data_IF_952468465483
#
_entry.id   IF_952468465483
#
_cell.length_a   1.000
_cell.length_b   1.000
_cell.length_c   1.000
_cell.angle_alpha   90.00
_cell.angle_beta   90.00
_cell.angle_gamma   90.00
#
_symmetry.space_group_name_H-M   'P 1'
#
loop_
_entity.id
_entity.type
_entity.pdbx_description
1 polymer ?
#
# COMPACT_ATOMS: atom_id res chain seq x y z
N UNK A 1 3.59 14.77 22.50
CA UNK A 1 2.42 14.76 23.62
C UNK A 1 1.15 14.18 23.05
N UNK A 2 0.93 14.61 21.65
CA UNK A 2 -0.50 14.74 20.96
C UNK A 2 -0.61 13.46 20.47
N UNK A 3 0.26 12.56 20.25
CA UNK A 3 -0.11 11.28 19.81
C UNK A 3 -0.70 10.57 20.69
N UNK A 4 -0.87 10.45 21.90
CA UNK A 4 -1.53 9.66 22.85
C UNK A 4 -2.76 9.68 22.71
N UNK A 5 -3.52 10.84 22.04
CA UNK A 5 -5.04 11.07 22.05
C UNK A 5 -5.79 9.84 20.97
N UNK A 6 -4.74 9.48 19.82
CA UNK A 6 -5.70 8.81 18.69
C UNK A 6 -5.23 6.77 19.67
N UNK A 7 -6.07 6.20 19.72
CA UNK A 7 -5.57 4.60 20.22
C UNK A 7 -4.48 3.85 19.37
N UNK A 8 -3.80 3.40 19.96
CA UNK A 8 -2.54 2.34 19.67
C UNK A 8 -3.10 1.32 19.61
N UNK A 9 -2.53 1.22 18.15
CA UNK A 9 -3.18 -0.58 17.88
C UNK A 9 -1.56 -1.37 18.42
N UNK A 10 -1.71 -2.33 19.53
CA UNK A 10 -0.70 -3.00 19.88
C UNK A 10 -1.41 -4.07 19.74
N UNK A 11 0.17 -5.05 18.98
CA UNK A 11 -0.57 -6.31 19.19
C UNK A 11 0.48 -7.08 20.49
N UNK A 12 0.07 -7.66 21.42
CA UNK A 12 -0.05 -8.20 22.66
C UNK A 12 0.40 -9.90 22.16
N UNK A 13 1.19 -10.68 22.72
CA UNK A 13 1.92 -12.21 22.91
C UNK A 13 1.31 -12.53 24.62
N UNK A 14 0.60 -13.53 24.83
CA UNK A 14 0.11 -14.09 25.71
C UNK A 14 0.34 -14.99 25.38
N UNK A 15 1.27 -15.94 26.88
CA UNK A 15 1.72 -17.03 26.83
C UNK A 15 0.30 -17.64 27.79
N UNK A 16 -0.28 -18.51 27.60
CA UNK A 16 -1.34 -19.45 28.10
C UNK A 16 -0.39 -20.92 28.37
N UNK A 17 -0.39 -21.68 29.09
CA UNK A 17 0.48 -23.07 29.41
C UNK A 17 -0.19 -23.92 28.43
N UNK A 18 0.98 -24.64 27.69
CA UNK A 18 1.15 -25.83 26.60
C UNK A 18 1.31 -24.94 25.09
N UNK A 19 0.28 -24.42 24.56
CA UNK A 19 0.37 -23.40 23.64
C UNK A 19 0.21 -21.88 23.34
N UNK A 20 1.37 -21.55 22.56
CA UNK A 20 1.78 -20.16 22.43
C UNK A 20 0.27 -19.79 21.47
N UNK A 21 -0.29 -18.92 21.96
CA UNK A 21 -1.44 -18.26 21.52
C UNK A 21 -1.14 -16.37 21.29
N UNK A 22 -1.35 -16.19 20.13
CA UNK A 22 -1.33 -15.15 20.03
C UNK A 22 -2.81 -14.27 19.37
N UNK A 23 -2.62 -13.17 20.03
CA UNK A 23 -3.98 -11.91 19.85
C UNK A 23 -3.09 -11.04 19.26
N UNK A 24 -4.09 -10.27 18.34
CA UNK A 24 -4.24 -8.93 18.06
C UNK A 24 -5.14 -8.24 18.95
N UNK A 25 -4.76 -6.74 19.47
CA UNK A 25 -5.20 -5.88 20.74
C UNK A 25 -5.16 -4.39 20.50
N UNK A 26 -6.52 -3.57 20.41
CA UNK A 26 -6.98 -2.16 20.41
C UNK A 26 -6.44 -1.80 21.81
N UNK A 27 -5.51 -1.12 22.14
CA UNK A 27 -5.13 -0.38 23.32
C UNK A 27 -5.37 1.31 22.99
N UNK A 28 -6.15 1.68 24.46
CA UNK A 28 -6.07 2.73 23.85
C UNK A 28 -5.46 3.24 25.31
N UNK A 29 -5.10 4.64 25.61
CA UNK A 29 -4.62 5.31 26.56
C UNK A 29 -5.97 6.23 27.49
N UNK A 30 -5.75 5.60 28.43
CA UNK A 30 -6.56 6.26 29.48
C UNK A 30 -6.70 7.07 29.94
N UNK A 31 -6.63 8.53 29.65
CA UNK A 31 -6.64 9.50 30.73
C UNK A 31 -6.63 10.15 31.97
N UNK A 32 -7.72 9.20 32.64
CA UNK A 32 -8.62 9.55 34.30
C UNK A 32 -7.67 8.05 35.09
N UNK A 33 -7.27 7.17 34.48
CA UNK A 33 -6.34 5.82 34.76
C UNK A 33 -5.18 6.02 34.36
N UNK A 34 -4.13 6.79 34.13
CA UNK A 34 -3.33 7.53 33.55
C UNK A 34 -2.58 5.69 32.89
N UNK A 35 -3.09 5.05 32.45
CA UNK A 35 -2.73 3.76 31.56
C UNK A 35 -2.96 3.31 30.10
N UNK A 36 -2.73 2.89 29.91
CA UNK A 36 -2.93 1.79 28.43
C UNK A 36 -4.17 0.84 28.88
N UNK A 37 -5.19 0.83 28.43
CA UNK A 37 -6.55 -0.15 28.76
C UNK A 37 -6.79 -1.09 27.16
N UNK A 38 -6.55 -1.99 27.36
CA UNK A 38 -7.18 -3.44 26.06
C UNK A 38 -8.44 -3.08 26.03
N UNK A 39 -9.24 -2.35 24.78
CA UNK A 39 -10.65 -2.18 24.24
C UNK A 39 -11.35 -3.60 23.87
N UNK A 40 -10.36 -4.29 22.78
CA UNK A 40 -10.50 -5.30 21.82
C UNK A 40 -8.97 -6.58 21.95
N UNK A 41 -9.84 -7.25 22.05
CA UNK A 41 -8.96 -8.46 21.74
C UNK A 41 -9.40 -9.34 20.32
N UNK A 42 -8.13 -10.19 19.55
CA UNK A 42 -9.09 -10.96 18.52
C UNK A 42 -7.87 -11.58 18.72
N UNK A 43 -8.33 -13.08 18.74
CA UNK A 43 -7.67 -14.64 18.69
C UNK A 43 -6.74 -14.78 17.43
N UNK A 44 -5.28 -14.54 17.18
CA UNK A 44 -4.61 -15.04 15.31
C UNK A 44 -4.88 -16.34 15.41
N UNK A 45 -5.31 -16.75 13.95
CA UNK A 45 -5.29 -18.05 13.82
C UNK A 45 -4.25 -18.74 13.91
N UNK A 46 -2.72 -18.46 13.58
CA UNK A 46 -1.57 -18.70 13.33
C UNK A 46 -0.42 -17.94 13.67
N UNK A 47 1.30 -18.28 13.63
CA UNK A 47 2.41 -17.34 14.72
C UNK A 47 2.44 -16.06 13.96
N UNK A 48 2.74 -15.09 15.24
CA UNK A 48 2.81 -14.00 15.23
C UNK A 48 3.92 -13.43 13.85
N UNK A 49 5.27 -13.45 13.91
CA UNK A 49 5.74 -13.90 12.60
C UNK A 49 5.59 -14.61 11.88
N UNK A 50 5.91 -14.09 10.50
CA UNK A 50 5.98 -14.75 9.39
C UNK A 50 6.60 -14.56 8.26
N UNK A 51 7.14 -13.25 8.78
CA UNK A 51 7.49 -12.80 7.35
C UNK A 51 8.56 -11.31 8.10
N UNK A 52 9.05 -10.39 7.55
CA UNK A 52 9.70 -9.17 7.35
C UNK A 52 8.74 -8.29 9.13
N UNK A 53 7.38 -8.48 9.29
CA UNK A 53 6.61 -7.57 10.60
C UNK A 53 5.49 -6.99 10.07
N UNK A 54 5.98 -5.74 8.82
CA UNK A 54 5.13 -4.75 8.25
C UNK A 54 3.66 -5.52 8.16
N UNK A 55 3.74 -6.28 7.29
CA UNK A 55 2.37 -7.14 7.35
C UNK A 55 1.31 -7.76 8.17
N UNK A 56 1.87 -8.00 9.44
CA UNK A 56 1.89 -9.23 10.44
C UNK A 56 0.88 -7.76 11.26
N UNK A 57 1.62 -6.76 10.74
CA UNK A 57 0.98 -5.46 11.89
C UNK A 57 -0.15 -5.23 11.02
N UNK A 58 0.12 -4.73 10.13
CA UNK A 58 -1.56 -4.23 8.82
C UNK A 58 -2.72 -5.13 8.74
N UNK A 59 -2.46 -6.12 7.99
CA UNK A 59 -3.52 -7.24 7.74
C UNK A 59 -4.55 -7.32 9.47
N UNK A 60 -4.10 -7.49 10.53
CA UNK A 60 -4.82 -7.56 11.42
C UNK A 60 -5.18 -6.73 12.24
N UNK A 61 -4.31 -5.11 12.24
CA UNK A 61 -4.73 -3.92 12.52
C UNK A 61 -6.17 -3.32 11.52
N UNK A 62 -6.58 -3.79 9.86
CA UNK A 62 -7.43 -3.58 9.39
C UNK A 62 -8.64 -3.79 10.26
N UNK A 63 -8.69 -4.66 11.07
CA UNK A 63 -10.27 -4.88 11.88
C UNK A 63 -10.30 -3.72 12.82
N UNK A 64 -9.47 -3.09 12.95
CA UNK A 64 -9.77 -1.79 14.41
C UNK A 64 -9.48 -0.81 13.58
N UNK A 65 -9.67 -0.32 12.60
CA UNK A 65 -10.11 0.88 11.28
C UNK A 65 -11.15 1.01 11.72
N UNK A 66 -11.21 2.78 11.16
CA UNK A 66 -12.71 3.22 10.57
C UNK A 66 -12.97 4.02 9.94
N UNK A 67 -13.98 4.62 9.04
CA UNK A 67 -13.83 5.23 7.94
C UNK A 67 -14.45 4.05 6.47
N UNK A 68 -14.74 4.67 5.35
CA UNK A 68 -14.45 4.31 4.04
C UNK A 68 -13.30 3.77 3.75
N UNK A 69 -12.57 4.35 3.35
CA UNK A 69 -10.52 4.23 3.20
C UNK A 69 -10.02 4.10 4.21
N UNK A 70 -8.94 3.07 3.73
CA UNK A 70 -7.78 2.76 5.06
C UNK A 70 -6.53 3.43 4.10
N UNK A 71 -5.63 3.90 4.92
CA UNK A 71 -4.40 4.14 4.23
C UNK A 71 -3.16 3.78 5.30
N UNK A 72 -2.02 3.47 4.78
CA UNK A 72 -1.00 2.56 5.63
C UNK A 72 0.10 3.45 5.23
N UNK A 73 0.48 4.43 6.61
CA UNK A 73 2.04 5.22 6.07
C UNK A 73 2.94 4.41 7.08
N UNK A 74 4.09 4.81 6.62
CA UNK A 74 5.21 4.42 7.00
C UNK A 74 5.77 5.22 8.04
N UNK A 75 6.47 5.01 9.05
CA UNK A 75 7.20 5.90 10.43
C UNK A 75 8.17 6.58 9.95
N UNK A 76 8.68 7.17 8.89
CA UNK A 76 9.35 7.98 7.67
C UNK A 76 8.57 8.39 7.15
N UNK A 77 7.60 8.32 7.19
CA UNK A 77 6.05 9.11 6.12
C UNK A 77 5.62 10.70 7.26
N UNK A 78 5.38 11.19 7.00
CA UNK A 78 4.43 12.52 6.92
C UNK A 78 3.49 13.51 6.20
N UNK A 79 2.29 13.78 6.13
CA UNK A 79 1.85 14.38 5.64
C UNK A 79 2.09 16.00 6.04
N UNK A 80 2.40 16.45 4.58
CA UNK A 80 2.19 18.37 4.66
C UNK A 80 0.60 18.70 4.53
N UNK A 81 0.23 19.63 5.23
CA UNK A 81 -0.80 20.35 6.19
C UNK A 81 -1.60 20.56 4.67
N UNK A 82 -0.59 21.49 3.65
CA UNK A 82 -1.64 22.32 2.53
C UNK A 82 -1.89 20.44 1.81
N UNK A 83 -1.82 19.18 1.93
CA UNK A 83 -2.29 18.52 1.48
C UNK A 83 -3.03 17.37 2.00
N UNK A 84 -3.09 17.58 3.37
CA UNK A 84 -4.02 17.25 4.21
C UNK A 84 -6.01 18.05 3.61
N UNK A 85 -5.62 19.17 3.36
CA UNK A 85 -6.75 20.00 3.04
C UNK A 85 -7.25 19.12 0.94
N UNK A 86 -6.58 18.49 0.60
CA UNK A 86 -6.80 18.00 -0.96
C UNK A 86 -7.20 17.13 -0.57
N UNK A 87 -7.39 16.23 0.89
CA UNK A 87 -7.80 14.75 1.10
C UNK A 87 -9.27 14.32 0.65
N UNK A 88 -10.06 15.47 0.95
CA UNK A 88 -11.60 15.26 0.40
C UNK A 88 -11.83 15.01 -0.94
N UNK A 89 -11.12 15.65 -2.08
CA UNK A 89 -11.27 15.65 -3.55
C UNK A 89 -10.53 14.13 -3.77
N UNK A 90 -9.54 13.76 -2.68
CA UNK A 90 -8.97 12.62 -3.19
C UNK A 90 -9.88 11.42 -2.99
N UNK A 91 -10.72 11.43 -1.80
CA UNK A 91 -11.96 10.71 -1.40
C UNK A 91 -12.93 10.26 -2.32
N UNK A 92 -13.18 11.40 -2.80
CA UNK A 92 -14.52 11.69 -3.79
C UNK A 92 -13.61 11.13 -5.25
N UNK A 93 -12.87 10.50 -5.33
CA UNK A 93 -11.97 9.90 -6.50
C UNK A 93 -12.93 8.41 -6.60
N UNK A 94 -13.42 7.69 -5.17
CA UNK A 94 -13.58 6.47 -5.23
C UNK A 94 -15.19 6.53 -5.90
N UNK A 95 -15.96 7.76 -6.00
CA UNK A 95 -17.34 7.88 -6.57
C UNK A 95 -17.44 7.78 -8.21
N UNK A 96 -15.74 7.97 -8.90
CA UNK A 96 -15.83 8.49 -10.30
C UNK A 96 -15.23 7.05 -10.79
N UNK A 97 -15.85 6.66 -12.01
CA UNK A 97 -15.46 5.71 -13.06
C UNK A 97 -14.16 6.12 -14.03
N UNK A 98 -13.22 4.97 -13.77
CA UNK A 98 -11.95 5.20 -14.06
C UNK A 98 -11.54 4.49 -15.37
N UNK A 99 -12.21 4.45 -16.41
CA UNK A 99 -12.88 3.28 -17.31
C UNK A 99 -13.83 2.89 -16.94
N UNK A 100 -13.68 1.29 -17.29
CA UNK A 100 -15.17 0.55 -16.82
C UNK A 100 -15.39 0.43 -15.36
N UNK A 101 -14.95 0.95 -14.42
CA UNK A 101 -14.77 0.35 -13.01
C UNK A 101 -14.17 1.60 -12.01
N UNK A 102 -14.86 1.49 -10.84
CA UNK A 102 -14.56 2.57 -9.63
C UNK A 102 -13.10 2.28 -9.57
N UNK A 103 -12.51 3.12 -8.72
CA UNK A 103 -10.89 2.65 -7.98
C UNK A 103 -11.20 1.78 -6.89
N UNK A 104 -10.73 0.90 -6.92
CA UNK A 104 -10.32 0.33 -5.69
C UNK A 104 -9.05 0.32 -4.41
N UNK A 105 -7.94 0.76 -5.33
CA UNK A 105 -6.75 1.65 -4.59
C UNK A 105 -6.34 2.89 -5.17
N UNK A 106 -6.04 4.21 -4.98
CA UNK A 106 -6.22 5.27 -4.99
C UNK A 106 -4.65 5.52 -4.81
N UNK A 107 -3.55 6.10 -5.53
CA UNK A 107 -2.38 5.91 -5.55
C UNK A 107 -2.15 7.54 -6.20
N UNK A 108 -1.20 7.87 -4.80
CA UNK A 108 -0.79 9.35 -4.81
C UNK A 108 1.15 9.12 -4.92
N UNK A 109 1.36 10.52 -4.76
CA UNK A 109 2.92 10.47 -5.15
C UNK A 109 3.40 10.74 -3.89
N UNK A 110 4.71 9.94 -3.51
CA UNK A 110 5.66 10.10 -2.85
C UNK A 110 6.75 11.29 -2.84
N UNK A 111 6.77 12.52 -1.92
CA UNK A 111 8.43 13.24 -2.26
C UNK A 111 8.93 12.82 -1.09
N UNK A 112 10.23 12.47 -1.45
CA UNK A 112 11.74 12.12 -0.75
C UNK A 112 12.20 14.04 -0.36
N UNK A 113 11.99 14.39 0.44
CA UNK A 113 12.21 15.47 1.23
C UNK A 113 14.12 15.64 1.55
N UNK A 114 14.48 14.23 2.06
CA UNK A 114 16.21 14.29 1.97
C UNK A 114 17.04 14.14 0.47
N UNK A 115 16.10 14.74 -0.51
CA UNK A 115 16.92 14.71 -1.96
C UNK A 115 18.58 15.94 -1.92
N UNK A 116 18.34 17.03 -0.96
CA UNK A 116 19.20 17.92 -1.16
C UNK A 116 20.38 17.83 -0.08
N UNK A 117 20.82 16.62 0.39
CA UNK A 117 21.47 16.64 1.52
C UNK A 117 22.84 16.25 0.67
N UNK A 118 22.91 15.71 -0.54
CA UNK A 118 23.90 15.10 -1.46
C UNK A 118 23.95 15.04 -2.92
N UNK A 119 25.04 15.17 -3.76
CA UNK A 119 24.29 14.28 -5.19
C UNK A 119 23.90 13.42 -5.41
N UNK A 120 24.31 12.21 -4.36
CA UNK A 120 24.03 10.97 -4.48
C UNK A 120 22.23 10.84 -4.00
N UNK A 121 21.84 11.94 -2.98
CA UNK A 121 20.43 11.83 -2.63
C UNK A 121 19.71 12.29 -3.68
N UNK A 122 20.29 13.30 -4.23
CA UNK A 122 19.47 14.03 -5.78
C UNK A 122 19.23 13.60 -6.39
N UNK A 123 20.39 12.03 -7.14
CA UNK A 123 19.78 11.68 -8.32
C UNK A 123 18.93 10.25 -7.49
N UNK A 124 18.94 10.00 -6.67
CA UNK A 124 18.43 8.94 -6.02
C UNK A 124 16.99 9.38 -5.89
N UNK A 125 16.60 10.74 -5.29
CA UNK A 125 15.33 11.97 -4.96
C UNK A 125 14.84 11.76 -6.22
N UNK A 126 15.52 12.00 -7.40
CA UNK A 126 15.03 12.38 -8.62
C UNK A 126 14.44 10.75 -9.67
N UNK A 127 15.39 9.59 -9.38
CA UNK A 127 14.45 8.27 -10.28
C UNK A 127 13.78 7.97 -9.38
N UNK A 128 13.57 8.07 -7.49
CA UNK A 128 12.01 7.60 -7.19
C UNK A 128 10.68 8.61 -7.76
N UNK A 129 11.34 10.32 -7.38
CA UNK A 129 10.03 11.03 -8.21
C UNK A 129 9.46 10.69 -9.80
N UNK A 130 10.67 10.55 -10.60
CA UNK A 130 10.18 9.96 -11.94
C UNK A 130 9.44 8.78 -11.96
N UNK A 131 9.45 7.80 -11.07
CA UNK A 131 8.77 6.21 -10.48
C UNK A 131 7.42 6.84 -10.22
N UNK A 132 7.59 7.55 -9.36
CA UNK A 132 6.38 7.80 -8.21
C UNK A 132 5.53 8.82 -9.30
N UNK A 133 5.36 9.43 -10.62
CA UNK A 133 5.04 10.32 -10.76
C UNK A 133 5.13 9.81 -12.77
N UNK A 134 5.73 9.91 -13.20
CA UNK A 134 5.91 9.46 -14.73
C UNK A 134 5.49 8.17 -15.19
N UNK A 135 6.16 7.58 -14.33
CA UNK A 135 5.84 5.78 -14.26
C UNK A 135 4.76 5.32 -13.92
N UNK A 136 4.22 5.49 -12.92
CA UNK A 136 3.07 5.59 -12.33
C UNK A 136 2.09 5.89 -13.13
N UNK A 137 1.73 7.03 -14.25
CA UNK A 137 0.97 7.70 -14.93
C UNK A 137 0.88 6.80 -15.97
N UNK A 138 2.23 6.24 -16.87
CA UNK A 138 2.05 5.30 -17.65
C UNK A 138 1.33 3.83 -17.16
N UNK A 139 1.75 3.62 -16.00
CA UNK A 139 1.50 2.06 -15.79
C UNK A 139 -0.38 1.98 -15.10
N UNK A 140 -0.44 3.43 -15.23
CA UNK A 140 -2.05 3.64 -15.07
C UNK A 140 -3.14 3.56 -15.95
N UNK A 141 -2.50 4.62 -16.96
CA UNK A 141 -2.93 4.96 -18.24
C UNK A 141 -1.89 5.13 -19.36
N UNK A 142 -1.92 4.31 -20.42
CA UNK A 142 -2.94 3.81 -21.07
C UNK A 142 -2.53 2.36 -20.75
N UNK A 143 -1.74 2.05 -19.96
CA UNK A 143 -1.19 0.42 -20.17
C UNK A 143 -2.06 -0.24 -18.66
N UNK A 144 -2.98 0.41 -18.18
CA UNK A 144 -3.63 -0.04 -17.38
C UNK A 144 -3.49 -1.66 -16.13
N UNK A 145 -1.49 -1.33 -15.75
CA UNK A 145 -0.74 -2.70 -15.33
C UNK A 145 -0.50 -1.50 -13.83
N UNK A 146 -0.88 -0.77 -13.67
CA UNK A 146 -0.53 0.27 -11.82
C UNK A 146 -0.87 -0.88 -11.10
N UNK A 147 -0.02 -1.22 -10.03
CA UNK A 147 0.14 -2.04 -9.00
C UNK A 147 0.41 -1.17 -7.27
N UNK A 148 -0.21 -1.43 -6.54
CA UNK A 148 0.79 -0.85 -5.13
C UNK A 148 2.25 -1.85 -4.69
N UNK A 149 3.23 -0.62 -4.41
CA UNK A 149 4.74 -0.16 -4.44
C UNK A 149 4.85 0.12 -3.21
N UNK A 150 3.65 0.10 -2.24
CA UNK A 150 4.43 0.69 -0.83
C UNK A 150 4.34 2.19 -0.96
N UNK A 151 3.61 2.47 -2.00
CA UNK A 151 3.66 3.89 -1.97
C UNK A 151 2.44 4.05 -0.96
N UNK A 152 2.24 5.76 -0.48
CA UNK A 152 1.02 5.89 0.28
C UNK A 152 -0.43 5.94 -0.07
N UNK A 153 -0.36 5.04 -1.16
CA UNK A 153 -2.16 4.58 -1.60
C UNK A 153 -3.10 4.08 -0.61
N UNK A 154 -4.25 4.92 -0.80
CA UNK A 154 -5.68 4.65 -0.16
C UNK A 154 -6.19 3.49 -0.85
N UNK A 155 -6.68 2.58 0.13
CA UNK A 155 -7.32 1.63 -0.39
C UNK A 155 -8.74 1.85 -0.01
N UNK A 156 -9.95 1.20 -0.69
CA UNK A 156 -11.46 1.21 -0.16
C UNK A 156 -11.06 -0.08 1.02
N UNK A 157 -11.54 0.00 2.11
CA UNK A 157 -11.31 -0.79 3.26
C UNK A 157 -12.83 -2.10 3.29
N UNK A 158 -13.76 -1.58 2.72
CA UNK A 158 -14.64 -2.47 2.51
C UNK A 158 -14.30 -3.63 1.40
N UNK A 159 -13.65 -3.17 0.61
CA UNK A 159 -12.92 -4.23 -1.04
C UNK A 159 -11.89 -5.20 0.11
N UNK A 160 -10.90 -4.54 0.91
CA UNK A 160 -9.96 -5.21 1.04
C UNK A 160 -10.38 -5.70 2.86
N UNK A 161 -11.08 -5.60 3.48
CA UNK A 161 -11.74 -6.24 4.19
C UNK A 161 -11.90 -7.53 4.90
N UNK A 162 -12.22 -8.10 3.24
CA UNK A 162 -13.14 -9.35 2.98
C UNK A 162 -12.35 -10.20 2.14
N UNK A 163 -11.50 -9.44 1.51
CA UNK A 163 -10.58 -10.32 0.57
C UNK A 163 -8.82 -10.51 0.64
N UNK A 164 -8.78 -10.76 2.09
CA UNK A 164 -7.32 -10.97 2.37
C UNK A 164 -6.41 -10.35 3.05
N UNK A 165 -6.88 -8.94 2.81
CA UNK A 165 -6.14 -7.87 3.98
C UNK A 165 -5.59 -6.91 2.78
N UNK A 166 -4.35 -6.29 3.20
CA UNK A 166 -3.53 -5.18 2.48
C UNK A 166 -2.11 -5.56 2.33
N UNK A 167 -2.01 -7.04 2.46
CA UNK A 167 -0.70 -7.55 1.93
C UNK A 167 -0.95 -8.82 2.18
N UNK A 168 -0.04 -9.70 1.33
CA UNK A 168 0.40 -10.87 1.98
C UNK A 168 1.39 -11.70 2.81
N UNK A 169 1.30 -11.69 3.70
CA UNK A 169 2.84 -12.11 4.66
C UNK A 169 3.37 -13.50 4.27
N UNK A 170 4.71 -13.59 4.31
CA UNK A 170 5.56 -15.35 3.79
C UNK A 170 6.65 -15.02 4.64
N UNK A 171 7.50 -16.13 4.91
CA UNK A 171 8.62 -16.36 5.79
C UNK A 171 10.06 -15.83 4.94
N UNK A 172 10.24 -16.37 3.56
CA UNK A 172 11.22 -16.36 3.03
C UNK A 172 11.07 -15.74 1.52
N UNK A 173 9.87 -16.07 1.00
CA UNK A 173 9.42 -15.94 -0.53
C UNK A 173 8.56 -14.54 -0.51
N UNK A 174 8.71 -13.68 -1.07
CA UNK A 174 7.82 -12.29 -1.42
C UNK A 174 8.34 -11.19 -0.55
N UNK A 175 9.64 -10.85 -0.87
CA UNK A 175 10.52 -9.71 -0.34
C UNK A 175 10.11 -8.70 -0.53
N UNK A 176 8.97 -8.30 -1.42
CA UNK A 176 8.28 -7.39 -1.83
C UNK A 176 6.65 -7.14 -1.87
N UNK A 177 6.39 -7.57 -0.78
CA UNK A 177 5.43 -7.63 0.09
C UNK A 177 3.94 -6.81 -0.20
N UNK A 178 4.19 -5.96 -0.24
CA UNK A 178 3.08 -5.14 -1.15
C UNK A 178 2.83 -5.27 -2.05
N UNK A 179 3.40 -5.21 -3.03
CA UNK A 179 2.51 -5.70 -4.90
C UNK A 179 2.15 -6.68 -5.01
N UNK A 180 1.80 -7.84 -3.59
CA UNK A 180 0.90 -8.56 -3.64
C UNK A 180 -0.86 -8.60 -3.77
N UNK A 181 -0.90 -7.37 -2.93
CA UNK A 181 -2.24 -6.47 -2.81
C UNK A 181 -2.67 -6.03 -3.90
N UNK A 182 -1.56 -5.77 -4.70
CA UNK A 182 -1.95 -5.09 -6.22
C UNK A 182 -2.65 -6.34 -6.84
N UNK A 183 -1.41 -7.32 -7.00
CA UNK A 183 -2.18 -8.52 -7.68
C UNK A 183 -3.50 -9.07 -7.00
N UNK A 184 -3.71 -9.10 -5.94
CA UNK A 184 -5.10 -9.72 -5.26
C UNK A 184 -5.86 -9.01 -5.98
N UNK A 185 -5.92 -7.50 -5.92
CA UNK A 185 -6.81 -6.68 -6.30
C UNK A 185 -7.46 -6.35 -7.65
N UNK A 186 -6.08 -6.62 -8.27
CA UNK A 186 -6.41 -7.03 -10.18
C UNK A 186 -7.12 -8.17 -10.33
N UNK A 187 -6.54 -9.35 -10.20
CA UNK A 187 -6.82 -10.58 -10.17
C UNK A 187 -8.66 -11.04 -9.81
N UNK A 188 -9.17 -9.99 -8.57
CA UNK A 188 -9.87 -9.82 -8.14
C UNK A 188 -10.97 -8.68 -9.26
N UNK A 189 -10.62 -8.22 -9.78
CA UNK A 189 -11.22 -7.06 -10.98
C UNK A 189 -11.20 -5.63 -10.20
N UNK A 190 -10.55 -5.35 -8.97
CA UNK A 190 -10.80 -3.83 -8.55
C UNK A 190 -9.65 -3.22 -9.78
N UNK A 191 -9.63 -2.03 -9.46
CA UNK A 191 -8.59 -0.65 -10.31
C UNK A 191 -8.34 -0.62 -9.67
N UNK A 192 -6.57 0.05 -10.06
CA UNK A 192 -6.15 0.72 -9.23
C UNK A 192 -5.43 1.99 -10.31
N UNK A 193 -5.70 3.28 -9.71
CA UNK A 193 -5.18 4.46 -10.44
C UNK A 193 -4.77 5.17 -9.24
N UNK A 194 -3.95 6.28 -10.08
CA UNK A 194 -2.99 7.28 -9.56
C UNK A 194 -3.45 9.02 -9.67
N UNK A 195 -3.18 9.79 -9.09
CA UNK A 195 -3.48 11.00 -8.86
C UNK A 195 -1.83 11.63 -8.36
N UNK A 196 -1.54 12.98 -9.05
CA UNK A 196 -0.10 13.86 -8.66
C UNK A 196 -0.79 15.00 -8.06
N UNK A 197 -1.72 15.13 -8.14
CA UNK A 197 -1.96 16.77 -7.19
C UNK A 197 -2.21 16.44 -5.97
N UNK A 198 -1.90 15.37 -5.27
CA UNK A 198 -1.46 15.30 -3.38
C UNK A 198 -0.42 14.28 -3.73
N UNK A 199 0.49 14.89 -2.79
CA UNK A 199 1.42 13.82 -2.41
C UNK A 199 1.83 13.60 -0.60
N UNK A 200 2.78 12.71 -0.37
CA UNK A 200 3.12 12.16 1.44
C UNK A 200 4.45 12.30 1.56
N UNK A 201 5.32 12.86 1.85
CA UNK A 201 6.82 13.38 2.34
C UNK A 201 6.93 11.85 2.97
N UNK A 202 8.66 11.62 2.55
CA UNK A 202 9.20 10.79 2.79
C UNK A 202 10.39 10.72 3.83
N UNK A 203 10.85 10.46 4.57
CA UNK A 203 12.66 10.39 4.45
C UNK A 203 13.25 9.36 3.94
N UNK A 204 14.18 9.19 3.67
CA UNK A 204 15.58 8.51 3.08
C UNK A 204 16.75 8.81 3.45
N UNK A 205 17.37 7.81 3.78
CA UNK A 205 18.72 7.36 3.73
C UNK A 205 19.44 7.57 2.59
N UNK A 206 20.09 8.35 2.33
CA UNK A 206 20.83 7.73 0.88
C UNK A 206 22.58 7.81 0.88
N UNK A 207 22.73 6.89 2.34
CA UNK A 207 24.38 6.40 1.89
C UNK A 207 24.21 5.52 0.77
N UNK A 208 25.17 4.89 0.18
CA UNK A 208 25.09 3.88 -0.90
C UNK A 208 25.41 2.42 -0.58
N UNK A 209 25.38 2.54 0.78
CA UNK A 209 25.22 1.39 1.44
C UNK A 209 23.46 1.04 1.15
N UNK A 210 23.35 1.92 1.80
CA UNK A 210 21.09 2.02 1.99
C UNK A 210 20.72 1.67 0.73
N UNK A 211 20.98 2.60 -0.42
CA UNK A 211 20.81 2.85 -1.66
C UNK A 211 20.94 1.26 -2.17
N UNK A 212 22.38 0.31 -2.27
CA UNK A 212 22.55 -0.60 -2.57
C UNK A 212 21.94 -2.16 -1.93
N UNK A 213 21.60 -1.41 -0.43
CA UNK A 213 20.18 -3.03 -0.26
C UNK A 213 19.12 -2.41 -0.83
N UNK A 214 18.67 -1.10 -1.33
CA UNK A 214 17.33 -0.88 -1.58
C UNK A 214 17.08 -1.78 -3.02
N UNK A 215 18.18 -1.26 -4.03
CA UNK A 215 17.86 -1.76 -5.05
C UNK A 215 18.71 -2.99 -4.83
N UNK A 216 18.86 -4.23 -4.15
CA UNK A 216 18.97 -5.65 -3.95
C UNK A 216 17.51 -5.75 -3.54
N UNK A 217 16.92 -5.19 -2.38
CA UNK A 217 15.41 -5.76 -2.14
C UNK A 217 14.21 -5.33 -3.27
N UNK A 218 14.20 -4.45 -4.17
CA UNK A 218 13.26 -4.24 -5.46
C UNK A 218 14.00 -5.29 -6.85
N UNK A 219 15.60 -5.87 -7.00
CA UNK A 219 15.57 -6.21 -7.95
C UNK A 219 15.33 -8.35 -7.59
N UNK A 220 16.07 -8.57 -6.44
CA UNK A 220 15.47 -9.60 -5.71
C UNK A 220 13.77 -10.39 -5.60
N UNK A 221 12.95 -9.15 -5.62
CA UNK A 221 11.42 -8.29 -4.93
C UNK A 221 10.80 -9.32 -6.54
N UNK A 222 11.53 -8.67 -8.15
CA UNK A 222 11.26 -8.74 -9.15
C UNK A 222 11.48 -10.12 -9.23
N UNK A 223 12.41 -10.79 -9.51
CA UNK A 223 12.53 -12.25 -9.38
C UNK A 223 11.80 -12.88 -9.12
N UNK A 224 10.94 -13.04 -7.95
CA UNK A 224 10.48 -13.47 -7.19
C UNK A 224 9.33 -13.53 -7.44
N UNK A 225 8.80 -12.07 -7.90
CA UNK A 225 7.31 -12.05 -8.50
C UNK A 225 7.35 -13.05 -10.09
N UNK A 226 8.20 -13.38 -10.23
CA UNK A 226 8.12 -13.94 -11.89
C UNK A 226 7.52 -15.20 -11.61
N UNK A 227 8.36 -15.67 -10.39
CA UNK A 227 8.24 -16.89 -10.03
C UNK A 227 6.53 -16.91 -9.57
N UNK A 228 6.30 -16.44 -8.99
CA UNK A 228 4.57 -16.20 -8.24
C UNK A 228 3.44 -16.88 -9.09
N UNK A 229 2.65 -17.45 -8.57
CA UNK A 229 0.98 -18.08 -9.22
C UNK A 229 0.53 -16.64 -9.50
N UNK A 230 0.63 -16.04 -8.83
CA UNK A 230 -0.19 -14.19 -8.67
C UNK A 230 -0.14 -13.74 -10.05
N UNK A 231 1.28 -13.24 -10.22
CA UNK A 231 1.54 -13.69 -11.68
C UNK A 231 1.30 -14.46 -12.78
N UNK A 232 1.93 -15.70 -12.69
CA UNK A 232 0.77 -16.24 -13.71
C UNK A 232 -0.24 -16.27 -14.07
N UNK A 233 -1.08 -16.47 -12.95
CA UNK A 233 -3.05 -16.28 -12.99
C UNK A 233 -3.55 -14.87 -13.60
N UNK A 234 -2.59 -13.77 -13.18
CA UNK A 234 -2.97 -11.84 -13.65
C UNK A 234 -2.95 -12.47 -15.11
N UNK A 235 -1.33 -12.78 -15.90
CA UNK A 235 -0.85 -12.68 -17.48
C UNK A 235 -1.91 -13.49 -18.37
N UNK A 236 -2.13 -15.06 -17.34
CA UNK A 236 -3.50 -15.90 -18.02
C UNK A 236 -4.69 -15.09 -18.13
N UNK A 237 -5.26 -14.70 -17.01
CA UNK A 237 -6.25 -14.13 -17.06
C UNK A 237 -6.38 -12.82 -18.12
N UNK A 238 -5.09 -12.49 -18.27
CA UNK A 238 -4.67 -10.49 -19.07
C UNK A 238 -4.79 -11.40 -20.94
N UNK A 239 -4.78 -12.72 -21.09
CA UNK A 239 -4.35 -13.07 -22.01
C UNK A 239 -5.95 -13.32 -22.30
N UNK A 240 -6.36 -14.11 -21.33
CA UNK A 240 -8.44 -14.79 -22.14
C UNK A 240 -9.04 -13.39 -21.43
N UNK A 241 -8.73 -12.51 -20.91
CA UNK A 241 -9.64 -11.21 -20.74
C UNK A 241 -9.12 -9.92 -21.26
N UNK A 242 -8.32 -9.98 -21.87
CA UNK A 242 -7.52 -9.13 -23.24
C UNK A 242 -8.27 -9.12 -24.41
N UNK A 243 -9.39 -9.74 -24.34
CA UNK A 243 -10.19 -9.89 -25.61
C UNK A 243 -11.80 -9.24 -25.50
N UNK A 244 -12.03 -9.12 -24.01
CA UNK A 244 -13.08 -8.54 -23.79
C UNK A 244 -13.06 -7.15 -23.22
N UNK A 245 -11.83 -6.58 -22.77
CA UNK A 245 -12.35 -6.00 -21.24
C UNK A 245 -10.85 -4.48 -21.32
N UNK A 246 -9.67 -5.06 -22.54
CA UNK A 246 -9.73 -3.99 -23.15
C UNK A 246 -9.85 -3.11 -24.15
N UNK A 247 -10.57 -1.92 -23.33
CA UNK A 247 -10.84 -0.81 -24.29
C UNK A 247 -9.38 -0.29 -24.74
N UNK A 248 -8.47 -0.06 -25.33
CA UNK A 248 -7.44 0.31 -26.36
C UNK A 248 -8.56 1.64 -26.39
N UNK A 249 -7.67 3.30 -26.21
CA UNK A 249 -8.67 3.95 -26.60
C UNK A 249 -8.95 3.59 -28.13
N UNK A 250 -9.88 4.07 -28.26
CA UNK A 250 -10.42 4.01 -29.80
C UNK A 250 -9.37 5.90 -30.22
N UNK A 251 -8.67 5.53 -30.94
CA UNK A 251 -8.36 6.63 -31.81
C UNK A 251 -9.40 7.35 -32.54
N UNK A 252 -10.54 7.79 -32.27
CA UNK A 252 -11.61 7.98 -33.20
C UNK A 252 -12.23 9.66 -32.76
N UNK A 253 -10.62 10.32 -32.68
CA UNK A 253 -10.97 12.00 -33.05
C UNK A 253 -9.84 12.59 -33.60
N UNK A 254 -9.92 12.29 -34.58
CA UNK A 254 -8.90 12.73 -35.44
C UNK A 254 -9.86 12.62 -37.04
N UNK A 255 -10.85 12.96 -36.80
CA UNK A 255 -12.20 13.41 -37.72
C UNK A 255 -13.26 13.81 -37.66
N UNK A 256 -13.45 15.14 -38.28
CA UNK A 256 -14.91 15.79 -38.55
C UNK A 256 -15.24 16.88 -36.73
N UNK A 257 -14.83 17.83 -36.85
CA UNK A 257 -15.45 18.50 -37.18
C UNK A 257 -14.01 19.95 -37.39
#
# INVERSE_FOLDING_TARGET
>A
MELRKQGMIHMLMKFCMDEKKYYSVLVKYDQQLERDVEIYRVKLSGPLKLGEGKLENQNPAIIFTRGDAVQTIDMNKDNYFEEALKMWNLLEEYKYHYGIRKPTILGVREHIFTGFVSSLAWFMSTQETSFATFGQRVLENPLKIRLHYGHPDRFDRFWFWTRGGLSKASRVINISEDIFVGFNCTLRGGNVTHRDYIQVGKGRDFGLNQVSMFAEKVASGNGEQVLSRDVYSWVIGWIFSGCCHSSIPQWDSFSTQ
#
